data_IF_938081582241
#
_entry.id   IF_938081582241
#
_cell.length_a   1.000
_cell.length_b   1.000
_cell.length_c   1.000
_cell.angle_alpha   90.00
_cell.angle_beta   90.00
_cell.angle_gamma   90.00
#
_symmetry.space_group_name_H-M   'P 1'
#
loop_
_entity.id
_entity.type
_entity.pdbx_description
1 polymer ?
#
# COMPACT_ATOMS: atom_id res chain seq x y z
N UNK A 1 18.44 -10.65 -9.87
CA UNK A 1 17.56 -9.54 -10.34
C UNK A 1 17.21 -8.44 -9.65
N UNK A 2 17.52 -7.02 -10.32
CA UNK A 2 17.69 -6.26 -9.63
C UNK A 2 16.20 -5.71 -9.24
N UNK A 3 16.55 -5.39 -7.92
CA UNK A 3 15.23 -4.69 -6.82
C UNK A 3 14.43 -3.63 -7.71
N UNK A 4 13.06 -3.68 -8.37
CA UNK A 4 12.39 -2.77 -8.49
C UNK A 4 12.65 -1.23 -7.90
N UNK A 5 13.04 -0.18 -8.54
CA UNK A 5 13.26 1.16 -8.09
C UNK A 5 11.51 2.03 -8.00
N UNK A 6 11.50 1.78 -6.61
CA UNK A 6 10.10 2.08 -5.84
C UNK A 6 10.41 3.46 -5.41
N UNK A 7 9.21 4.49 -5.79
CA UNK A 7 9.28 5.63 -5.69
C UNK A 7 8.01 6.03 -4.09
N UNK A 8 8.37 6.53 -3.14
CA UNK A 8 7.51 6.70 -2.10
C UNK A 8 7.22 7.78 -2.38
N UNK A 9 6.07 8.22 -1.73
CA UNK A 9 4.72 7.64 -0.64
C UNK A 9 4.36 6.47 -1.46
N UNK A 10 4.07 5.42 -0.37
CA UNK A 10 3.54 4.29 -0.36
C UNK A 10 1.91 4.35 -0.27
N UNK A 11 0.81 3.83 -1.24
CA UNK A 11 -0.50 3.85 -1.01
C UNK A 11 -1.25 2.30 -0.57
N UNK A 12 -1.54 2.03 0.58
CA UNK A 12 -2.50 1.06 0.64
C UNK A 12 -3.97 1.12 0.92
N UNK A 13 -4.74 0.66 -0.07
CA UNK A 13 -5.99 0.96 -0.41
C UNK A 13 -6.96 -0.35 -0.45
N UNK A 14 -7.22 -0.22 1.01
CA UNK A 14 -8.46 -1.41 1.75
C UNK A 14 -10.08 -0.60 1.51
N UNK A 15 -10.59 -1.18 0.23
CA UNK A 15 -12.42 -0.47 -0.14
C UNK A 15 -12.13 0.79 -0.43
N UNK A 16 -12.77 1.53 0.60
CA UNK A 16 -12.68 3.23 0.90
C UNK A 16 -11.77 3.71 1.32
N UNK A 17 -11.16 2.84 1.97
CA UNK A 17 -9.77 3.44 3.04
C UNK A 17 -9.01 3.35 2.17
N UNK A 18 -8.00 4.57 2.91
CA UNK A 18 -6.49 4.60 2.21
C UNK A 18 -5.65 5.33 3.34
N UNK A 19 -4.45 4.29 3.64
CA UNK A 19 -3.57 4.48 4.97
C UNK A 19 -2.43 4.92 3.72
N UNK A 20 -1.28 6.14 3.77
CA UNK A 20 0.03 6.16 3.37
C UNK A 20 1.14 6.14 4.32
N UNK A 21 2.15 4.99 3.33
CA UNK A 21 4.04 5.43 4.27
C UNK A 21 4.77 6.26 3.26
N UNK A 22 5.94 6.54 4.21
CA UNK A 22 6.93 6.93 4.18
C UNK A 22 7.69 5.77 3.27
N UNK A 23 8.07 4.64 4.42
CA UNK A 23 8.57 3.31 4.29
C UNK A 23 7.68 1.77 3.44
N UNK A 24 8.63 1.64 3.33
CA UNK A 24 8.18 0.08 2.36
C UNK A 24 8.04 -0.83 3.61
N UNK A 25 8.96 -0.95 4.62
CA UNK A 25 8.83 -1.01 6.05
C UNK A 25 7.62 -1.54 7.31
N UNK A 26 6.94 0.30 7.31
CA UNK A 26 5.94 0.61 7.59
C UNK A 26 4.45 -0.10 7.09
N UNK A 27 4.44 -0.06 5.67
CA UNK A 27 3.40 -0.80 5.04
C UNK A 27 3.89 -2.29 4.91
N UNK A 28 4.67 -3.15 4.84
CA UNK A 28 5.00 -4.23 5.41
C UNK A 28 4.41 -5.18 6.88
N UNK A 29 4.39 -4.08 7.59
CA UNK A 29 3.76 -4.12 8.96
C UNK A 29 2.59 -3.82 9.19
N UNK A 30 2.05 -3.26 7.96
CA UNK A 30 0.55 -3.09 8.13
C UNK A 30 -0.56 -3.69 7.78
N UNK A 31 -0.19 -4.36 6.91
CA UNK A 31 -0.81 -5.82 6.08
C UNK A 31 -0.56 -6.69 6.80
N UNK A 32 -1.49 -7.44 7.08
CA UNK A 32 -2.14 -8.90 8.47
C UNK A 32 -1.82 -10.26 6.76
N UNK A 33 -1.11 -11.03 7.44
CA UNK A 33 -0.79 -12.63 6.59
C UNK A 33 -2.12 -12.72 6.21
N UNK A 34 -3.23 -12.53 6.52
CA UNK A 34 -4.70 -12.66 6.30
C UNK A 34 -5.22 -11.95 5.25
N UNK A 35 -4.97 -10.42 5.46
CA UNK A 35 -5.27 -9.41 4.38
C UNK A 35 -4.73 -10.01 2.72
N UNK A 36 -3.63 -10.49 2.62
CA UNK A 36 -2.94 -10.88 1.63
C UNK A 36 -3.71 -12.34 1.07
N UNK A 37 -3.63 -13.30 2.09
CA UNK A 37 -4.88 -14.57 1.28
C UNK A 37 -5.90 -14.18 0.82
N UNK A 38 -6.65 -13.18 1.32
CA UNK A 38 -8.00 -12.60 1.13
C UNK A 38 -8.09 -11.70 -0.31
N UNK A 39 -6.73 -11.33 -0.68
CA UNK A 39 -6.83 -10.06 -1.66
C UNK A 39 -7.87 -8.88 -0.95
N UNK A 40 -7.56 -8.22 0.13
CA UNK A 40 -8.38 -7.67 0.62
C UNK A 40 -8.14 -6.48 -0.08
N UNK A 41 -7.02 -5.72 -0.31
CA UNK A 41 -6.23 -4.75 -0.49
C UNK A 41 -5.30 -4.60 -1.69
N UNK A 42 -5.25 -3.39 -1.96
CA UNK A 42 -4.21 -3.00 -3.18
C UNK A 42 -3.22 -2.05 -2.72
N UNK A 43 -1.83 -2.30 -2.85
CA UNK A 43 -0.70 -1.22 -2.67
C UNK A 43 0.13 -0.85 -4.22
N UNK A 44 -0.05 0.85 -3.62
CA UNK A 44 0.91 1.17 -5.42
C UNK A 44 1.86 1.86 -4.40
N UNK A 45 2.77 2.64 -5.14
CA UNK A 45 4.27 3.57 -5.18
C UNK A 45 3.15 4.66 -5.98
N UNK A 46 4.08 5.60 -5.70
CA UNK A 46 3.58 6.85 -6.33
C UNK A 46 3.65 7.20 -7.50
N UNK A 47 4.31 6.47 -8.56
CA UNK A 47 4.36 6.33 -9.56
C UNK A 47 3.05 5.80 -9.87
N UNK A 48 2.66 5.24 -9.54
CA UNK A 48 1.41 4.03 -10.16
C UNK A 48 1.66 2.55 -10.07
N UNK A 49 3.29 1.93 -9.74
CA UNK A 49 3.56 0.54 -9.57
C UNK A 49 3.06 -0.05 -9.16
N UNK A 50 2.16 -1.23 -9.64
CA UNK A 50 1.41 -2.38 -7.95
C UNK A 50 2.58 -3.26 -7.01
N UNK A 51 2.77 -2.85 -6.13
CA UNK A 51 2.95 -3.74 -5.19
C UNK A 51 2.77 -4.59 -4.69
N UNK A 52 3.55 -6.30 -5.03
CA UNK A 52 2.71 -7.62 -4.57
C UNK A 52 4.05 -7.95 -2.99
N UNK A 53 3.46 -8.51 -2.38
CA UNK A 53 3.77 -8.86 -1.18
C UNK A 53 3.52 -10.64 -0.98
N UNK A 54 4.36 -10.83 -0.25
CA UNK A 54 4.18 -12.92 -0.25
C UNK A 54 4.27 -13.18 1.41
N UNK A 55 4.03 -14.23 1.79
CA UNK A 55 3.94 -14.29 3.38
C UNK A 55 5.21 -15.23 3.55
N UNK A 56 6.28 -14.59 4.58
CA UNK A 56 7.36 -15.60 4.74
C UNK A 56 7.27 -16.06 6.41
N UNK A 57 7.60 -17.26 6.71
CA UNK A 57 7.84 -17.63 7.90
C UNK A 57 9.37 -17.59 8.39
N UNK A 58 9.23 -16.31 9.19
CA UNK A 58 10.76 -16.16 10.08
C UNK A 58 10.48 -16.89 12.04
N UNK A 59 11.57 -17.77 11.86
CA UNK A 59 11.67 -18.40 13.44
C UNK A 59 12.51 -16.73 13.94
N UNK A 60 11.33 -16.50 15.22
CA UNK A 60 11.84 -15.54 16.32
C UNK A 60 12.49 -16.77 17.55
N UNK A 61 13.59 -16.56 17.37
CA UNK A 61 14.36 -17.30 18.62
C UNK A 61 14.03 -16.16 19.85
N UNK A 62 13.23 -16.61 20.58
CA UNK A 62 13.38 -16.21 22.19
C UNK A 62 14.47 -16.80 23.22
N UNK A 63 14.13 -16.53 24.27
CA UNK A 63 15.58 -16.60 25.50
C UNK A 63 15.38 -18.06 25.78
N UNK A 64 14.26 -18.96 25.25
CA UNK A 64 13.80 -20.26 26.17
C UNK A 64 12.54 -21.07 25.20
N UNK A 65 12.39 -20.21 24.02
CA UNK A 65 11.28 -20.90 23.30
C UNK A 65 12.17 -20.60 21.68
N UNK A 66 11.61 -21.25 20.63
CA UNK A 66 11.44 -20.64 18.95
C UNK A 66 10.44 -20.70 18.68
N UNK A 67 9.76 -19.35 18.40
CA UNK A 67 8.11 -19.65 17.98
C UNK A 67 8.71 -19.15 16.13
N UNK A 68 7.51 -19.59 15.12
CA UNK A 68 7.30 -19.54 13.82
C UNK A 68 6.53 -18.53 13.81
N UNK A 69 7.08 -17.22 13.38
CA UNK A 69 5.81 -16.27 12.89
C UNK A 69 5.60 -15.98 11.34
N UNK A 70 4.39 -15.96 10.76
CA UNK A 70 3.97 -15.71 9.67
C UNK A 70 4.53 -14.18 9.64
N UNK A 71 5.16 -13.51 8.53
CA UNK A 71 5.18 -12.03 8.34
C UNK A 71 5.17 -11.65 6.78
N UNK A 72 4.76 -10.14 6.81
CA UNK A 72 4.11 -10.02 4.74
C UNK A 72 5.68 -9.31 4.90
N UNK A 73 6.14 -9.56 3.66
CA UNK A 73 7.17 -9.19 3.26
C UNK A 73 7.30 -8.57 1.00
N UNK A 74 7.92 -7.94 0.95
CA UNK A 74 7.66 -6.87 -0.10
C UNK A 74 8.62 -8.37 -1.42
N UNK A 75 7.67 -8.62 -2.24
CA UNK A 75 7.90 -9.51 -3.59
C UNK A 75 8.47 -8.90 -4.93
N UNK A 76 7.51 -7.70 -5.22
CA UNK A 76 8.16 -7.63 -6.33
C UNK A 76 6.98 -6.47 -6.77
N UNK A 77 7.05 -5.62 -8.17
CA UNK A 77 6.86 -4.52 -8.63
C UNK A 77 6.11 -4.57 -9.55
N UNK A 78 4.96 -4.59 -9.92
CA UNK A 78 4.51 -4.96 -11.62
C UNK A 78 4.14 -3.27 -11.78
N UNK A 79 4.18 -2.77 -13.47
CA UNK A 79 3.68 -1.56 -14.35
C UNK A 79 1.90 -2.00 -14.56
N UNK A 80 1.39 -0.73 -13.17
CA UNK A 80 -0.11 -0.63 -14.02
C UNK A 80 -0.02 -0.35 -15.08
N UNK A 81 -0.29 -1.16 -15.89
CA UNK A 81 -0.97 -0.96 -17.62
C UNK A 81 -2.62 0.17 -17.36
N UNK A 82 -3.00 -0.10 -16.79
CA UNK A 82 -4.55 0.32 -16.49
C UNK A 82 -4.47 1.38 -15.37
N UNK A 83 -5.25 2.89 -15.27
CA UNK A 83 -5.24 3.65 -14.38
C UNK A 83 -6.08 3.18 -12.77
N UNK A 84 -5.76 2.26 -12.83
CA UNK A 84 -6.33 1.28 -11.69
C UNK A 84 -5.75 2.28 -10.50
N UNK A 85 -4.81 2.80 -10.25
CA UNK A 85 -3.92 3.92 -9.09
C UNK A 85 -5.16 5.20 -9.35
N UNK A 86 -4.94 5.75 -10.43
CA UNK A 86 -6.20 6.63 -10.24
C UNK A 86 -7.41 6.65 -9.86
N UNK A 87 -8.26 5.42 -10.49
CA UNK A 87 -9.30 5.04 -10.04
C UNK A 87 -9.67 4.64 -7.95
N UNK A 88 -8.70 4.34 -7.46
CA UNK A 88 -8.28 3.90 -6.11
C UNK A 88 -8.48 5.31 -5.68
N UNK A 89 -7.65 6.29 -6.01
CA UNK A 89 -7.33 7.84 -5.98
C UNK A 89 -8.56 8.70 -6.41
N UNK A 90 -9.27 8.15 -6.41
CA UNK A 90 -10.62 9.04 -7.23
C UNK A 90 -12.00 8.23 -6.15
N UNK A 91 -11.64 6.97 -6.26
CA UNK A 91 -12.54 6.16 -4.63
C UNK A 91 -11.90 6.86 -3.53
N UNK A 92 -11.41 7.25 -3.03
CA UNK A 92 -10.96 7.55 -1.63
C UNK A 92 -11.24 9.30 -1.55
N UNK A 93 -11.02 9.85 -3.04
CA UNK A 93 -11.26 11.25 -3.02
C UNK A 93 -12.52 11.40 -2.48
N UNK A 94 -13.37 10.94 -3.36
CA UNK A 94 -14.90 10.36 -2.85
C UNK A 94 -15.29 10.20 -1.25
N UNK A 95 -14.99 8.78 -1.08
CA UNK A 95 -15.30 8.66 0.22
C UNK A 95 -14.61 9.37 0.91
N UNK A 96 -13.42 10.43 1.13
CA UNK A 96 -13.31 11.45 2.07
C UNK A 96 -13.77 12.75 1.91
N UNK A 97 -14.30 13.27 0.42
CA UNK A 97 -15.02 14.41 0.77
C UNK A 97 -15.87 14.55 0.62
N UNK A 98 -17.17 13.73 0.37
CA UNK A 98 -18.27 13.46 -0.22
C UNK A 98 -18.44 14.09 -1.60
N UNK A 99 -17.15 14.13 -2.54
CA UNK A 99 -17.61 14.93 -3.64
C UNK A 99 -17.25 13.82 -4.47
N UNK A 100 -17.31 14.14 -5.79
CA UNK A 100 -16.83 13.98 -7.13
C UNK A 100 -15.25 14.79 -7.32
N UNK A 101 -14.12 14.34 -7.67
CA UNK A 101 -12.72 14.97 -8.32
C UNK A 101 -12.72 15.86 -9.38
N UNK A 102 -13.88 16.34 -9.90
CA UNK A 102 -14.04 17.05 -10.66
C UNK A 102 -12.68 17.80 -11.08
N UNK A 103 -11.78 17.87 -12.14
CA UNK A 103 -10.95 18.31 -12.52
C UNK A 103 -10.04 18.48 -11.76
N UNK A 104 -9.71 17.28 -11.23
CA UNK A 104 -8.43 16.70 -10.62
C UNK A 104 -7.33 15.93 -11.32
N UNK A 105 -6.24 16.51 -11.75
CA UNK A 105 -5.46 15.62 -12.15
C UNK A 105 -4.80 14.77 -11.13
N UNK A 106 -4.18 13.27 -11.32
CA UNK A 106 -3.23 12.31 -10.79
C UNK A 106 -2.53 12.78 -9.40
N UNK A 107 -1.83 13.97 -10.13
CA UNK A 107 -0.97 14.34 -9.22
C UNK A 107 -1.84 15.61 -7.61
N UNK A 108 -2.35 16.10 -8.02
CA UNK A 108 -3.40 16.56 -6.86
C UNK A 108 -4.16 15.98 -6.47
N UNK A 109 -4.69 15.11 -6.87
CA UNK A 109 -5.80 13.88 -6.12
C UNK A 109 -4.60 13.33 -5.04
N UNK A 110 -3.51 13.04 -5.58
CA UNK A 110 -2.46 12.64 -4.42
C UNK A 110 -2.12 13.59 -3.27
N UNK A 111 -1.74 14.50 -3.80
CA UNK A 111 -1.48 16.00 -3.10
C UNK A 111 -2.66 16.06 -1.80
N UNK A 112 -3.78 15.90 -2.37
CA UNK A 112 -4.73 16.38 -1.27
C UNK A 112 -5.37 15.20 -0.75
N UNK A 113 -5.10 13.79 -1.50
CA UNK A 113 -5.15 13.30 0.00
C UNK A 113 -4.29 12.38 0.70
N UNK A 114 -2.78 12.74 0.83
CA UNK A 114 -1.75 13.07 1.54
C UNK A 114 -1.93 14.29 2.54
N UNK A 115 -2.34 15.11 2.42
CA UNK A 115 -2.70 16.82 3.16
C UNK A 115 -4.14 15.62 4.00
N UNK A 116 -5.27 15.42 3.47
CA UNK A 116 -5.72 14.39 4.56
C UNK A 116 -5.87 13.24 5.58
N UNK A 117 -4.93 12.98 5.09
CA UNK A 117 -4.47 11.18 5.81
C UNK A 117 -3.36 11.30 6.22
N UNK A 118 -2.29 12.33 5.79
CA UNK A 118 -1.29 12.25 6.64
C UNK A 118 -0.27 11.17 6.26
N UNK A 119 0.97 10.91 6.71
CA UNK A 119 1.96 9.93 6.81
C UNK A 119 1.54 8.94 8.18
N UNK A 120 1.58 7.83 7.81
CA UNK A 120 1.44 7.20 9.03
C UNK A 120 2.81 6.37 9.30
N UNK A 121 2.96 6.46 10.49
CA UNK A 121 3.91 5.75 11.45
C UNK A 121 4.52 4.26 11.67
#
# INVERSE_FOLDING_TARGET
>A
MEKPLLTPPFFLFEDVSLDIFQGLSELEKKIEPQDLMDDVYRAFDSVGNILNFRIVEKEQKGFWVSTKIKTVVFDSADMSSDDLFLKCLQSSYKAYFETEPAGLDKRQLMKTLIQKCGFSC
#
